data_IF_409469989585
#
_entry.id   IF_409469989585
#
_cell.length_a   1.000
_cell.length_b   1.000
_cell.length_c   1.000
_cell.angle_alpha   90.00
_cell.angle_beta   90.00
_cell.angle_gamma   90.00
#
_symmetry.space_group_name_H-M   'P 1'
#
loop_
_entity.id
_entity.type
_entity.pdbx_description
1 polymer ?
#
# COMPACT_ATOMS: atom_id res chain seq x y z
N UNK A 1 12.46 -18.83 -15.42
CA UNK A 1 12.86 -17.31 -15.21
C UNK A 1 13.53 -16.88 -14.24
N UNK A 2 15.09 -16.62 -14.51
CA UNK A 2 15.92 -15.70 -14.19
C UNK A 2 15.95 -15.27 -12.71
N UNK A 3 16.45 -14.86 -11.54
CA UNK A 3 16.71 -13.92 -10.75
C UNK A 3 17.01 -12.35 -11.44
N UNK A 4 16.69 -12.10 -12.37
CA UNK A 4 17.84 -10.49 -13.08
C UNK A 4 16.62 -9.63 -13.10
N UNK A 5 15.63 -9.47 -13.45
CA UNK A 5 14.67 -8.51 -14.21
C UNK A 5 14.05 -8.05 -12.83
N UNK A 6 14.83 -7.54 -12.04
CA UNK A 6 14.17 -6.46 -10.77
C UNK A 6 14.05 -5.21 -11.46
N UNK A 7 13.12 -4.84 -12.25
CA UNK A 7 12.37 -3.59 -12.79
C UNK A 7 12.98 -2.63 -11.78
N UNK A 8 13.60 -1.39 -11.86
CA UNK A 8 13.89 -0.51 -11.32
C UNK A 8 12.45 0.28 -11.50
N UNK A 9 12.35 1.07 -10.27
CA UNK A 9 11.18 2.17 -10.44
C UNK A 9 11.99 3.59 -10.46
N UNK A 10 12.14 3.51 -11.95
CA UNK A 10 12.84 4.99 -12.49
C UNK A 10 11.68 5.98 -12.16
N UNK A 11 12.16 6.77 -11.41
CA UNK A 11 11.46 8.46 -10.72
C UNK A 11 11.95 9.14 -11.75
N UNK A 12 11.04 9.26 -12.70
CA UNK A 12 11.14 10.40 -13.79
C UNK A 12 10.28 11.52 -13.33
N UNK A 13 10.94 12.61 -12.96
CA UNK A 13 10.43 14.20 -13.24
C UNK A 13 9.54 13.84 -14.50
N UNK A 14 8.22 14.41 -14.63
CA UNK A 14 7.89 14.91 -15.89
C UNK A 14 8.09 15.24 -17.38
N UNK A 15 9.60 15.80 -16.60
CA UNK A 15 10.25 16.87 -17.62
C UNK A 15 11.87 16.50 -17.63
N UNK A 16 12.01 14.83 -17.19
CA UNK A 16 13.35 13.87 -17.63
C UNK A 16 12.95 13.27 -19.36
N UNK A 17 14.10 13.07 -19.93
CA UNK A 17 14.14 12.40 -21.41
C UNK A 17 13.74 10.40 -20.80
N UNK A 18 12.54 10.24 -20.99
CA UNK A 18 12.50 8.89 -20.66
C UNK A 18 13.12 7.74 -22.45
N UNK A 19 13.39 6.73 -21.70
CA UNK A 19 13.95 5.92 -22.85
C UNK A 19 12.64 5.81 -23.89
N UNK A 20 12.52 5.97 -24.89
CA UNK A 20 11.60 5.66 -26.31
C UNK A 20 11.18 4.45 -25.75
N UNK A 21 11.85 3.32 -25.55
CA UNK A 21 11.25 1.70 -25.45
C UNK A 21 10.16 1.97 -24.26
N UNK A 22 10.47 2.60 -22.93
CA UNK A 22 9.62 2.18 -22.06
C UNK A 22 8.27 3.37 -22.31
N UNK A 23 8.69 4.32 -23.05
CA UNK A 23 7.51 5.53 -23.75
C UNK A 23 6.27 4.44 -24.04
N UNK A 24 6.82 3.34 -25.27
CA UNK A 24 6.81 2.40 -26.33
C UNK A 24 5.21 1.70 -25.46
N UNK A 25 5.85 1.41 -24.11
CA UNK A 25 5.46 0.20 -23.42
C UNK A 25 4.18 0.78 -22.08
N UNK A 26 4.13 2.26 -22.16
CA UNK A 26 3.15 2.86 -21.07
C UNK A 26 2.09 2.59 -21.75
N UNK A 27 0.84 3.11 -20.66
CA UNK A 27 -0.35 3.31 -21.10
C UNK A 27 -0.67 4.24 -21.76
N UNK A 28 -1.59 4.61 -22.70
CA UNK A 28 -1.78 5.96 -23.52
C UNK A 28 -2.52 7.13 -22.43
N UNK A 29 -3.01 6.63 -21.57
CA UNK A 29 -3.20 7.97 -20.38
C UNK A 29 -1.89 8.19 -19.61
N UNK A 30 -0.70 7.51 -19.26
CA UNK A 30 0.34 7.86 -18.79
C UNK A 30 1.30 8.61 -20.25
N UNK A 31 1.22 8.37 -21.15
CA UNK A 31 1.89 9.08 -22.40
C UNK A 31 1.29 10.32 -22.64
N UNK A 32 -0.10 10.47 -22.46
CA UNK A 32 -0.25 11.90 -22.10
C UNK A 32 0.45 12.84 -20.98
N UNK A 33 0.29 12.34 -20.17
CA UNK A 33 1.04 13.06 -18.71
C UNK A 33 2.77 13.05 -18.62
N UNK A 34 3.25 11.97 -19.59
CA UNK A 34 4.87 12.23 -19.40
C UNK A 34 5.59 13.73 -20.07
N UNK A 35 4.47 14.56 -20.73
CA UNK A 35 5.55 15.88 -20.81
C UNK A 35 4.88 17.13 -20.24
N UNK A 36 3.71 16.68 -19.84
CA UNK A 36 2.92 17.74 -19.28
C UNK A 36 3.37 18.41 -17.93
N UNK A 37 3.10 19.60 -17.74
CA UNK A 37 3.79 20.35 -16.43
C UNK A 37 2.76 19.58 -14.83
N UNK A 38 3.25 19.79 -13.99
CA UNK A 38 2.67 19.43 -12.75
C UNK A 38 0.88 20.01 -12.28
N UNK A 39 0.68 21.51 -13.15
CA UNK A 39 -0.37 21.73 -13.26
C UNK A 39 -1.44 21.56 -14.58
N UNK A 40 -0.67 20.95 -15.65
CA UNK A 40 -1.12 20.06 -16.11
C UNK A 40 -1.75 18.82 -16.11
N UNK A 41 -1.04 18.36 -15.57
CA UNK A 41 -1.98 16.73 -14.85
C UNK A 41 -2.64 16.76 -14.00
N UNK A 42 -2.52 17.92 -13.18
CA UNK A 42 -3.82 18.33 -12.36
C UNK A 42 -4.62 19.08 -12.96
N UNK A 43 -4.70 19.92 -13.57
CA UNK A 43 -6.29 19.70 -15.30
C UNK A 43 -6.28 18.35 -15.56
N UNK A 44 -5.92 17.79 -15.79
CA UNK A 44 -6.22 16.56 -16.79
C UNK A 44 -6.90 15.60 -15.62
N UNK A 45 -6.56 15.62 -14.53
CA UNK A 45 -7.51 15.08 -13.46
C UNK A 45 -8.03 15.59 -12.73
N UNK A 46 -8.83 16.76 -12.52
CA UNK A 46 -9.62 17.61 -12.90
C UNK A 46 -10.81 17.52 -13.41
N UNK A 47 -10.09 17.71 -14.35
CA UNK A 47 -11.21 17.43 -15.81
C UNK A 47 -12.14 16.27 -16.18
N UNK A 48 -11.57 14.89 -15.55
CA UNK A 48 -11.76 13.99 -15.50
C UNK A 48 -12.27 13.25 -14.34
N UNK A 49 -12.40 14.18 -12.73
CA UNK A 49 -13.09 14.14 -11.95
C UNK A 49 -13.55 14.97 -11.40
N UNK A 50 -14.03 16.03 -12.53
CA UNK A 50 -15.12 16.45 -12.63
C UNK A 50 -16.84 16.23 -12.64
N UNK A 51 -16.70 15.14 -13.13
CA UNK A 51 -18.06 14.68 -13.37
C UNK A 51 -18.58 12.84 -12.77
N UNK A 52 -17.30 13.00 -11.56
CA UNK A 52 -17.60 12.22 -10.22
C UNK A 52 -19.22 12.79 -9.38
N UNK A 53 -19.50 12.10 -8.59
CA UNK A 53 -20.57 12.31 -8.02
C UNK A 53 -19.87 13.21 -6.84
N UNK A 54 -21.12 13.80 -6.10
CA UNK A 54 -20.65 14.77 -4.98
C UNK A 54 -20.20 13.84 -3.77
N UNK A 55 -21.02 12.74 -3.69
CA UNK A 55 -20.05 11.92 -2.68
C UNK A 55 -18.68 11.37 -3.00
N UNK A 56 -17.98 11.55 -3.78
CA UNK A 56 -16.87 11.06 -4.30
C UNK A 56 -15.58 11.99 -4.54
N UNK A 57 -16.55 13.27 -4.56
CA UNK A 57 -15.57 14.69 -4.81
C UNK A 57 -14.63 14.52 -3.35
N UNK A 58 -14.58 14.64 -2.21
CA UNK A 58 -13.74 14.59 -1.18
C UNK A 58 -12.39 13.72 -1.58
N UNK A 59 -12.87 12.22 -1.86
CA UNK A 59 -11.20 11.84 -2.10
C UNK A 59 -10.80 12.52 -3.43
N UNK A 60 -11.51 13.09 -3.96
CA UNK A 60 -10.87 13.65 -5.70
C UNK A 60 -10.06 14.83 -5.21
N UNK A 61 -10.57 16.01 -4.65
CA UNK A 61 -10.29 17.15 -4.08
C UNK A 61 -8.95 16.73 -3.12
N UNK A 62 -9.09 15.80 -2.38
CA UNK A 62 -7.63 15.30 -1.61
C UNK A 62 -6.29 15.23 -2.27
N UNK A 63 -6.96 14.41 -3.66
CA UNK A 63 -5.60 14.14 -5.00
C UNK A 63 -5.48 15.42 -5.61
N UNK A 64 -6.10 15.90 -5.73
CA UNK A 64 -5.93 16.86 -6.41
C UNK A 64 -4.88 18.16 -5.66
N UNK A 65 -4.88 18.36 -4.40
CA UNK A 65 -4.19 18.91 -3.24
C UNK A 65 -3.34 18.28 -3.05
N UNK A 66 -2.56 16.72 -3.57
CA UNK A 66 -1.65 16.50 -3.23
C UNK A 66 -0.78 17.33 -4.08
N UNK A 67 0.65 17.08 -3.65
CA UNK A 67 1.70 17.54 -4.34
C UNK A 67 2.38 17.50 -5.32
N UNK A 68 3.76 17.61 -5.94
CA UNK A 68 4.04 17.77 -7.25
C UNK A 68 3.71 16.29 -7.68
N UNK A 69 3.07 15.77 -8.88
CA UNK A 69 2.84 14.70 -9.28
C UNK A 69 3.87 14.47 -10.22
N UNK A 70 4.24 12.86 -10.16
CA UNK A 70 5.75 12.37 -10.92
C UNK A 70 5.20 11.21 -11.35
N UNK A 71 5.46 11.02 -12.90
CA UNK A 71 5.45 9.63 -13.07
C UNK A 71 6.67 8.36 -12.80
N UNK A 72 6.14 7.04 -12.07
CA UNK A 72 7.02 6.12 -11.46
C UNK A 72 6.63 4.93 -12.14
N UNK A 73 7.40 4.02 -12.68
CA UNK A 73 7.11 3.16 -13.45
C UNK A 73 8.48 2.04 -13.73
N UNK A 74 7.99 1.01 -13.66
CA UNK A 74 8.77 -0.35 -14.20
C UNK A 74 8.67 -0.90 -15.33
N UNK A 75 9.41 -2.01 -16.28
CA UNK A 75 8.88 -2.60 -17.30
C UNK A 75 7.08 -3.23 -17.64
N UNK A 76 6.84 -3.10 -16.61
CA UNK A 76 5.37 -4.17 -16.69
C UNK A 76 4.42 -3.17 -15.60
N UNK A 77 4.40 -2.14 -15.23
CA UNK A 77 4.06 -1.21 -14.81
C UNK A 77 3.88 0.36 -14.25
N UNK A 78 3.13 1.10 -14.57
CA UNK A 78 3.30 2.25 -14.15
C UNK A 78 2.22 3.16 -13.39
N UNK A 79 2.82 4.11 -12.41
CA UNK A 79 2.00 5.11 -11.72
C UNK A 79 2.25 6.33 -11.51
N UNK A 80 0.86 7.36 -11.40
CA UNK A 80 1.25 8.53 -11.07
C UNK A 80 1.39 8.85 -9.71
N UNK A 81 2.32 9.27 -9.20
CA UNK A 81 2.61 9.16 -8.07
C UNK A 81 2.02 10.71 -7.37
N UNK A 82 0.98 10.66 -6.54
CA UNK A 82 0.86 11.95 -5.74
C UNK A 82 1.29 12.28 -4.68
N UNK A 83 2.12 13.12 -3.84
CA UNK A 83 2.86 13.08 -2.93
C UNK A 83 2.17 14.14 -1.93
N UNK A 84 1.23 13.79 -0.86
CA UNK A 84 0.76 14.80 0.13
C UNK A 84 1.92 15.58 1.04
N UNK A 85 1.59 16.68 1.06
CA UNK A 85 3.44 17.04 1.81
C UNK A 85 2.55 18.04 2.83
N UNK A 86 3.37 17.28 4.20
CA UNK A 86 2.77 17.79 5.41
C UNK A 86 2.56 19.00 5.66
N UNK A 87 2.79 20.60 4.97
CA UNK A 87 2.84 21.81 5.44
C UNK A 87 1.89 22.32 4.07
N UNK A 88 1.40 21.81 2.77
CA UNK A 88 0.53 22.53 1.86
C UNK A 88 1.82 22.88 1.06
N UNK A 89 2.95 23.05 1.52
CA UNK A 89 4.06 23.22 0.62
C UNK A 89 4.36 22.22 -0.99
N UNK A 90 4.86 22.88 -1.66
CA UNK A 90 5.43 21.90 -2.57
C UNK A 90 7.19 21.66 -2.02
N UNK A 91 7.16 20.43 -1.58
CA UNK A 91 8.31 19.83 -1.12
C UNK A 91 9.40 19.77 -2.30
N UNK A 92 9.81 20.71 -2.71
CA UNK A 92 11.37 19.97 -3.22
C UNK A 92 12.32 18.94 -2.76
N UNK A 93 11.87 18.18 -1.98
CA UNK A 93 12.84 17.32 -1.03
C UNK A 93 13.21 16.30 -1.86
N UNK A 94 14.52 16.24 -2.29
CA UNK A 94 15.02 14.98 -2.90
C UNK A 94 14.67 13.54 -2.14
N UNK A 95 13.67 12.54 -2.77
CA UNK A 95 13.48 11.32 -2.29
C UNK A 95 14.26 10.40 -1.60
N UNK A 96 14.34 10.01 -0.38
CA UNK A 96 14.96 8.63 -0.04
C UNK A 96 14.26 7.77 0.13
N UNK A 97 14.83 6.61 -0.69
CA UNK A 97 13.70 4.81 -0.24
C UNK A 97 13.39 4.66 0.95
N UNK A 98 12.12 4.67 1.12
CA UNK A 98 11.53 4.01 2.36
C UNK A 98 11.38 2.13 2.12
N UNK A 99 11.53 1.41 3.49
CA UNK A 99 12.12 0.04 2.76
C UNK A 99 10.73 -1.00 3.65
N UNK A 100 9.88 -0.38 4.22
CA UNK A 100 8.93 -1.14 5.03
C UNK A 100 7.88 -1.66 3.75
N UNK A 101 8.14 -3.33 3.21
CA UNK A 101 6.50 -4.07 3.28
C UNK A 101 7.09 -5.00 2.99
N UNK A 102 7.24 -6.01 3.99
CA UNK A 102 7.30 -7.24 3.97
C UNK A 102 6.39 -8.30 4.70
N UNK A 103 5.38 -8.71 3.86
CA UNK A 103 4.27 -9.39 4.62
C UNK A 103 4.44 -10.28 5.98
N UNK A 104 4.01 -9.87 7.06
CA UNK A 104 3.95 -9.93 8.19
C UNK A 104 4.15 -11.96 8.69
N UNK A 105 3.39 -12.41 8.00
CA UNK A 105 3.56 -14.02 7.60
C UNK A 105 4.98 -14.67 7.23
N UNK A 106 5.62 -13.95 6.37
CA UNK A 106 6.67 -13.88 5.86
C UNK A 106 8.08 -13.91 7.00
N UNK A 107 7.96 -12.94 7.56
CA UNK A 107 8.77 -12.59 8.84
C UNK A 107 8.75 -13.63 9.80
N UNK A 108 7.75 -13.84 9.98
CA UNK A 108 7.11 -14.95 11.09
C UNK A 108 7.86 -16.23 10.66
N UNK A 109 7.65 -16.51 9.72
CA UNK A 109 7.88 -18.11 9.11
C UNK A 109 9.83 -17.99 9.09
N UNK A 110 10.10 -16.92 8.52
CA UNK A 110 11.63 -17.00 8.53
C UNK A 110 12.11 -16.40 9.94
N UNK A 111 11.76 -16.39 10.82
CA UNK A 111 12.17 -16.42 12.50
C UNK A 111 11.92 -17.62 12.78
N UNK A 112 10.47 -18.63 12.84
CA UNK A 112 10.71 -19.97 12.67
C UNK A 112 12.18 -20.77 12.04
N UNK A 113 12.75 -20.00 11.17
CA UNK A 113 13.26 -21.11 10.56
C UNK A 113 14.97 -20.61 11.22
N UNK A 114 15.26 -19.53 11.83
CA UNK A 114 15.96 -18.50 12.13
C UNK A 114 16.23 -19.23 13.66
N UNK A 115 15.34 -19.21 14.47
CA UNK A 115 15.36 -19.87 16.02
C UNK A 115 15.68 -21.59 16.04
N UNK A 116 14.87 -22.45 15.13
CA UNK A 116 15.07 -23.96 15.08
C UNK A 116 16.28 -24.25 14.86
N UNK A 117 17.65 -23.44 14.07
CA UNK A 117 18.48 -23.81 13.91
C UNK A 117 19.92 -23.53 14.52
N UNK A 118 19.58 -21.90 15.62
CA UNK A 118 20.48 -21.80 16.27
C UNK A 118 20.55 -22.81 17.80
N UNK A 119 19.84 -24.22 17.66
CA UNK A 119 19.80 -24.84 18.36
C UNK A 119 18.79 -25.09 19.78
N UNK A 120 17.86 -24.04 19.36
CA UNK A 120 16.51 -23.47 20.27
C UNK A 120 15.61 -25.33 19.75
N UNK A 121 16.25 -26.48 20.27
CA UNK A 121 15.23 -27.56 19.90
C UNK A 121 14.44 -27.84 20.69
N UNK A 122 12.98 -28.28 20.29
CA UNK A 122 12.20 -28.76 20.64
C UNK A 122 11.31 -28.20 20.27
N UNK A 123 10.30 -28.53 21.73
CA UNK A 123 8.25 -28.12 21.63
C UNK A 123 8.61 -26.65 21.89
N UNK A 124 9.78 -26.10 21.64
CA UNK A 124 9.46 -24.62 22.32
C UNK A 124 9.16 -23.54 20.97
N UNK A 125 9.90 -24.06 20.21
CA UNK A 125 9.92 -22.89 18.75
C UNK A 125 8.00 -23.10 18.40
N UNK A 126 7.78 -24.47 18.34
CA UNK A 126 6.31 -24.72 17.96
C UNK A 126 5.13 -24.46 19.18
N UNK A 127 5.74 -24.42 20.58
CA UNK A 127 4.21 -23.45 21.07
C UNK A 127 4.34 -22.57 21.15
N UNK A 128 5.53 -21.63 20.71
CA UNK A 128 5.44 -19.98 20.68
C UNK A 128 4.55 -19.10 19.96
N UNK A 129 4.03 -18.53 20.06
CA UNK A 129 2.89 -17.75 19.51
C UNK A 129 3.78 -16.47 18.43
N UNK A 130 2.66 -16.14 17.30
CA UNK A 130 3.87 -15.41 16.55
C UNK A 130 4.61 -14.04 17.23
N UNK A 131 4.23 -13.72 18.47
CA UNK A 131 4.69 -12.48 19.01
C UNK A 131 5.77 -12.85 20.19
N UNK A 132 5.55 -13.94 20.65
CA UNK A 132 6.58 -14.49 21.32
C UNK A 132 8.25 -14.93 20.43
N UNK A 133 7.62 -15.70 19.14
CA UNK A 133 8.90 -15.97 18.24
C UNK A 133 9.73 -14.69 17.72
N UNK A 134 8.71 -13.72 16.81
CA UNK A 134 9.24 -12.67 16.83
C UNK A 134 10.07 -12.20 18.17
N UNK A 135 9.60 -12.11 19.48
CA UNK A 135 10.54 -11.09 20.48
C UNK A 135 11.96 -11.71 20.37
N UNK A 136 11.83 -12.98 20.74
CA UNK A 136 12.64 -13.91 20.69
C UNK A 136 13.82 -14.47 19.25
N UNK A 137 13.39 -14.06 18.15
CA UNK A 137 14.04 -13.95 17.10
C UNK A 137 14.94 -12.40 17.54
N UNK A 138 14.43 -11.34 17.10
CA UNK A 138 14.71 -10.28 17.31
C UNK A 138 15.41 -10.31 18.75
N UNK A 139 15.67 -10.76 19.84
CA UNK A 139 16.21 -11.18 21.31
C UNK A 139 17.95 -11.33 20.55
N UNK A 140 17.53 -13.02 20.51
CA UNK A 140 18.86 -13.80 19.60
C UNK A 140 19.90 -12.83 17.89
N UNK A 141 19.14 -11.85 17.57
CA UNK A 141 19.68 -11.54 16.33
C UNK A 141 20.53 -10.20 16.44
N UNK A 142 22.07 -10.63 16.20
CA UNK A 142 23.00 -9.84 16.35
C UNK A 142 22.54 -8.27 15.80
N UNK A 143 22.93 -7.12 16.54
CA UNK A 143 21.97 -6.34 16.08
C UNK A 143 22.67 -5.23 14.94
N UNK A 144 23.62 -5.73 14.51
CA UNK A 144 24.71 -5.20 13.33
C UNK A 144 24.08 -4.89 11.98
N UNK A 145 23.63 -3.52 11.89
CA UNK A 145 23.04 -3.06 9.96
C UNK A 145 23.50 -4.48 9.34
N UNK A 146 22.84 -4.67 8.44
CA UNK A 146 23.06 -4.91 7.03
C UNK A 146 23.30 -3.83 5.74
N UNK A 147 24.30 -4.14 5.25
CA UNK A 147 24.62 -3.33 4.12
C UNK A 147 23.31 -2.93 3.28
N UNK A 148 23.04 -2.07 2.23
CA UNK A 148 21.42 -1.92 1.89
C UNK A 148 21.46 -2.59 0.67
N UNK A 149 22.49 -3.48 -0.01
CA UNK A 149 22.63 -3.95 -0.99
C UNK A 149 21.91 -5.81 -0.91
N UNK A 150 21.39 -6.08 -1.46
CA UNK A 150 20.91 -7.41 -1.53
C UNK A 150 22.16 -8.26 -1.41
N UNK A 151 23.28 -8.15 -2.19
CA UNK A 151 24.48 -8.96 -2.44
C UNK A 151 25.37 -8.53 -1.65
N UNK A 152 25.76 -7.48 -0.83
CA UNK A 152 26.31 -7.16 0.35
C UNK A 152 25.77 -7.69 1.40
N UNK A 153 24.40 -7.85 1.58
CA UNK A 153 23.51 -8.06 2.97
C UNK A 153 23.62 -9.80 2.73
N UNK A 154 23.70 -10.53 1.59
CA UNK A 154 24.03 -11.99 1.76
C UNK A 154 25.45 -12.16 2.45
N UNK A 155 26.16 -11.32 1.25
CA UNK A 155 27.83 -11.87 1.89
C UNK A 155 27.75 -11.26 3.46
N UNK A 156 27.45 -10.23 4.27
CA UNK A 156 27.58 -10.28 5.19
C UNK A 156 26.82 -11.17 6.31
N UNK A 157 25.37 -11.66 5.80
CA UNK A 157 24.98 -13.01 6.45
C UNK A 157 25.46 -13.92 6.31
N UNK A 158 26.53 -14.29 5.22
CA UNK A 158 27.58 -15.67 4.97
C UNK A 158 28.66 -15.40 6.02
N UNK A 159 28.91 -13.99 6.37
CA UNK A 159 29.81 -13.23 7.46
C UNK A 159 29.82 -14.17 8.61
N UNK A 160 28.30 -13.74 8.99
CA UNK A 160 27.43 -13.92 10.28
C UNK A 160 27.45 -15.56 10.48
N UNK A 161 27.68 -16.23 9.69
CA UNK A 161 27.35 -17.72 9.87
C UNK A 161 26.01 -18.59 9.43
N UNK A 162 25.79 -17.48 8.70
CA UNK A 162 24.33 -17.77 7.90
C UNK A 162 24.32 -18.33 6.62
N UNK A 163 24.38 -19.55 6.39
CA UNK A 163 24.67 -20.67 5.44
C UNK A 163 23.95 -20.08 4.01
N UNK A 164 24.76 -20.81 2.84
CA UNK A 164 24.22 -20.08 1.70
C UNK A 164 22.76 -20.77 1.53
N UNK A 165 22.72 -22.25 1.59
CA UNK A 165 21.13 -22.73 1.61
C UNK A 165 19.99 -22.44 2.57
N UNK A 166 20.06 -22.01 3.90
CA UNK A 166 19.40 -21.03 4.11
C UNK A 166 18.99 -19.49 3.60
N UNK A 167 19.86 -19.14 2.72
CA UNK A 167 19.30 -18.05 2.30
C UNK A 167 19.33 -18.38 0.95
N UNK A 168 18.70 -19.54 0.11
CA UNK A 168 17.99 -20.04 -0.81
C UNK A 168 16.33 -20.29 -0.88
N UNK A 169 16.43 -18.92 -0.97
CA UNK A 169 14.38 -18.85 -0.42
C UNK A 169 13.90 -17.18 0.06
N UNK A 170 15.34 -16.37 0.79
CA UNK A 170 15.60 -15.48 0.77
C UNK A 170 15.34 -14.36 -0.65
N UNK A 171 14.02 -13.39 -0.83
CA UNK A 171 14.20 -12.53 -1.52
C UNK A 171 14.64 -11.59 -1.55
N UNK A 172 15.93 -10.59 -2.43
CA UNK A 172 16.30 -9.69 -2.43
C UNK A 172 15.88 -8.61 -1.79
N UNK A 173 14.50 -8.75 -1.77
CA UNK A 173 13.79 -7.56 -1.21
C UNK A 173 13.32 -7.49 0.15
N UNK A 174 13.37 -8.65 0.84
CA UNK A 174 13.56 -8.72 2.11
C UNK A 174 14.92 -8.40 3.00
N UNK A 175 16.27 -8.75 2.50
CA UNK A 175 17.38 -8.27 2.73
C UNK A 175 17.65 -7.12 2.44
N UNK A 176 16.97 -6.80 1.76
CA UNK A 176 16.72 -4.80 1.16
C UNK A 176 15.95 -4.20 3.12
N UNK A 177 14.92 -5.14 3.25
CA UNK A 177 14.15 -4.80 4.08
C UNK A 177 14.70 -4.81 5.66
N UNK A 178 15.29 -6.13 6.29
CA UNK A 178 16.80 -6.37 7.11
C UNK A 178 17.51 -5.33 7.17
N UNK A 179 18.14 -5.24 5.85
CA UNK A 179 19.48 -4.00 5.84
C UNK A 179 18.74 -2.52 6.50
N UNK A 180 17.76 -2.47 6.49
CA UNK A 180 17.12 -0.95 6.71
C UNK A 180 16.03 -0.67 7.56
N UNK A 181 15.73 -1.36 7.97
CA UNK A 181 14.92 -2.02 9.36
C UNK A 181 15.57 -1.54 10.50
N UNK A 182 17.36 -1.75 10.55
CA UNK A 182 18.46 -1.40 11.09
C UNK A 182 18.84 -0.35 11.44
N UNK A 183 18.88 0.96 10.77
CA UNK A 183 18.91 2.07 10.16
C UNK A 183 17.97 2.91 11.14
N UNK A 184 16.76 2.66 11.54
CA UNK A 184 16.33 3.29 13.01
C UNK A 184 16.22 2.83 14.29
N UNK A 185 16.55 1.88 14.57
CA UNK A 185 16.94 0.99 15.84
C UNK A 185 17.81 2.19 16.77
N UNK A 186 17.88 3.28 16.50
CA UNK A 186 18.91 4.55 17.35
C UNK A 186 18.43 5.81 16.99
N UNK A 187 18.12 6.01 15.69
CA UNK A 187 17.53 7.25 15.68
C UNK A 187 15.87 7.78 16.28
N UNK A 188 15.57 9.08 17.11
CA UNK A 188 14.09 8.70 17.49
C UNK A 188 13.45 9.04 15.93
N UNK A 189 12.33 8.22 16.10
CA UNK A 189 11.61 8.25 14.50
C UNK A 189 11.14 9.86 13.89
N UNK A 190 11.75 10.22 12.85
CA UNK A 190 11.69 11.57 12.72
C UNK A 190 10.64 12.04 13.25
N UNK A 191 10.47 13.27 13.46
CA UNK A 191 8.77 13.57 13.85
C UNK A 191 7.93 13.33 12.98
N UNK A 192 6.54 12.28 13.62
CA UNK A 192 5.65 12.15 12.21
C UNK A 192 4.80 12.97 11.23
N UNK A 193 5.42 14.40 11.97
CA UNK A 193 4.75 15.13 11.47
C UNK A 193 5.65 15.88 10.10
N UNK A 194 6.66 15.23 9.71
CA UNK A 194 7.55 15.77 8.59
C UNK A 194 7.59 14.69 7.48
N UNK A 195 6.38 13.72 7.45
CA UNK A 195 6.29 12.25 6.61
C UNK A 195 5.64 12.81 5.37
N UNK A 196 6.07 13.52 4.54
CA UNK A 196 5.87 12.91 2.84
C UNK A 196 4.37 11.48 2.98
N UNK A 197 3.48 11.68 2.44
CA UNK A 197 2.69 10.37 1.89
C UNK A 197 2.39 10.16 0.54
N UNK A 198 3.14 9.60 0.09
CA UNK A 198 2.79 8.76 -1.48
C UNK A 198 1.86 8.03 -1.90
N UNK A 199 0.86 8.46 -2.73
CA UNK A 199 -0.49 7.89 -3.22
C UNK A 199 -0.20 7.60 -4.69
N UNK A 200 -0.33 6.35 -5.45
CA UNK A 200 0.05 5.79 -6.49
C UNK A 200 -0.59 5.36 -7.22
N UNK A 201 -1.32 6.06 -8.36
CA UNK A 201 -2.38 6.42 -9.17
C UNK A 201 -2.32 5.39 -10.41
N UNK A 202 -3.18 4.00 -10.61
CA UNK A 202 -2.68 3.27 -11.93
C UNK A 202 -3.37 4.23 -13.04
N UNK A 203 -3.53 3.53 -14.30
CA UNK A 203 -3.92 4.06 -15.04
C UNK A 203 -5.58 3.66 -14.77
N UNK A 204 -6.29 4.35 -15.20
CA UNK A 204 -8.13 4.33 -14.70
C UNK A 204 -8.48 3.08 -15.39
N UNK A 205 -9.29 2.35 -15.00
CA UNK A 205 -9.92 1.44 -16.39
C UNK A 205 -11.08 1.85 -17.44
N UNK A 206 -10.95 0.99 -18.56
CA UNK A 206 -11.53 1.52 -19.36
C UNK A 206 -13.13 1.14 -19.04
N UNK A 207 -14.15 2.60 -19.05
CA UNK A 207 -15.18 2.33 -18.53
C UNK A 207 -16.60 1.19 -18.77
N UNK A 208 -16.88 0.55 -20.05
CA UNK A 208 -17.15 -0.48 -20.27
C UNK A 208 -16.69 -1.74 -19.70
N UNK A 209 -15.51 -1.76 -19.80
CA UNK A 209 -14.41 -3.02 -18.91
C UNK A 209 -14.75 -3.16 -17.77
N UNK A 210 -14.54 -1.65 -17.00
CA UNK A 210 -15.26 -1.73 -15.35
C UNK A 210 -16.86 -2.20 -15.06
N UNK A 211 -17.54 -1.90 -16.18
CA UNK A 211 -19.19 -2.01 -15.88
C UNK A 211 -19.07 -3.51 -16.57
N UNK A 212 -18.71 -4.05 -17.20
CA UNK A 212 -18.81 -5.20 -17.25
C UNK A 212 -18.28 -6.53 -16.77
N UNK A 213 -16.96 -5.88 -15.48
CA UNK A 213 -16.41 -6.60 -14.49
C UNK A 213 -17.24 -6.14 -13.47
N UNK A 214 -18.10 -5.08 -12.91
CA UNK A 214 -18.78 -5.00 -11.63
C UNK A 214 -20.51 -5.64 -11.65
N UNK A 215 -20.76 -5.94 -13.27
CA UNK A 215 -22.14 -6.59 -13.50
C UNK A 215 -22.22 -7.88 -13.10
N UNK A 216 -20.55 -8.43 -13.75
CA UNK A 216 -20.49 -10.00 -13.08
C UNK A 216 -21.02 -10.23 -11.36
N UNK A 217 -20.51 -9.10 -10.78
CA UNK A 217 -20.38 -9.41 -9.12
C UNK A 217 -22.17 -8.94 -8.78
N UNK A 218 -23.05 -8.93 -9.70
CA UNK A 218 -24.92 -9.24 -8.72
C UNK A 218 -24.56 -7.94 -7.81
N UNK A 219 -24.02 -6.88 -8.10
CA UNK A 219 -24.44 -5.96 -7.52
C UNK A 219 -25.60 -4.99 -7.93
N UNK A 220 -26.90 -4.59 -6.86
CA UNK A 220 -28.04 -4.27 -7.47
C UNK A 220 -28.08 -3.11 -7.81
N UNK A 221 -27.22 -1.64 -7.42
CA UNK A 221 -26.80 -0.47 -7.47
C UNK A 221 -25.37 -0.24 -8.59
N UNK A 222 -24.81 -0.70 -9.62
CA UNK A 222 -23.67 -0.47 -10.20
C UNK A 222 -23.70 1.27 -10.39
N UNK A 223 -24.32 2.01 -9.85
CA UNK A 223 -23.86 3.71 -10.39
C UNK A 223 -22.72 4.27 -9.58
N UNK A 224 -22.92 4.08 -8.33
CA UNK A 224 -21.77 4.62 -7.27
C UNK A 224 -20.71 3.17 -7.47
N UNK A 225 -20.54 2.53 -7.52
CA UNK A 225 -19.44 1.48 -7.42
C UNK A 225 -18.49 1.47 -8.81
N UNK A 226 -19.37 1.88 -9.84
CA UNK A 226 -18.59 1.89 -11.59
C UNK A 226 -18.19 3.47 -11.49
N UNK A 227 -18.87 4.31 -10.81
CA UNK A 227 -17.97 5.71 -10.58
C UNK A 227 -17.05 5.64 -9.57
N UNK A 228 -17.29 4.87 -8.32
CA UNK A 228 -15.81 4.74 -7.30
C UNK A 228 -14.58 4.08 -8.80
N UNK A 229 -15.05 2.81 -9.26
CA UNK A 229 -14.13 2.22 -10.01
C UNK A 229 -12.91 3.43 -11.27
N UNK A 230 -13.97 3.82 -12.02
CA UNK A 230 -13.75 4.52 -13.54
C UNK A 230 -12.31 5.39 -12.46
N UNK A 231 -13.18 6.52 -11.15
CA UNK A 231 -12.64 7.50 -10.65
C UNK A 231 -10.75 7.10 -9.82
N UNK A 232 -11.15 5.68 -9.50
CA UNK A 232 -9.86 5.62 -8.19
C UNK A 232 -9.49 4.16 -8.11
N UNK A 233 -9.74 3.64 -9.36
CA UNK A 233 -9.29 1.85 -9.11
C UNK A 233 -8.06 1.79 -9.00
N UNK A 234 -7.45 1.09 -8.09
CA UNK A 234 -6.21 0.51 -8.00
C UNK A 234 -5.37 1.61 -7.52
N UNK A 235 -5.33 2.64 -7.03
CA UNK A 235 -5.47 3.86 -6.17
C UNK A 235 -4.87 2.95 -4.93
N UNK A 236 -3.31 3.55 -4.39
CA UNK A 236 -2.92 2.87 -3.05
C UNK A 236 -1.99 3.71 -2.68
N UNK A 237 -1.73 3.38 -1.13
CA UNK A 237 -0.78 4.18 -0.29
C UNK A 237 0.78 3.62 -0.66
N UNK A 238 1.13 2.54 -1.08
CA UNK A 238 2.37 2.07 -0.77
C UNK A 238 2.87 1.75 -2.45
N UNK A 239 4.29 1.70 -2.78
CA UNK A 239 4.74 0.78 -4.04
C UNK A 239 4.05 -0.20 -4.47
N UNK A 240 3.47 -0.08 -5.87
CA UNK A 240 3.28 -1.79 -6.41
C UNK A 240 3.93 -2.83 -5.39
N UNK A 241 3.30 -3.93 -5.13
CA UNK A 241 3.47 -5.77 -4.63
C UNK A 241 3.43 -5.52 -2.95
N UNK A 242 3.13 -3.67 -2.70
CA UNK A 242 2.75 -3.81 -1.37
C UNK A 242 1.38 -3.83 -0.99
N UNK A 243 0.75 -4.05 0.02
CA UNK A 243 -0.93 -4.14 0.58
C UNK A 243 -0.96 -2.54 0.94
N UNK A 244 -2.32 -1.84 0.87
CA UNK A 244 -2.71 -0.62 1.44
C UNK A 244 -3.04 0.42 -0.13
N UNK A 245 -4.38 -0.36 -0.36
CA UNK A 245 -4.91 0.13 -1.66
C UNK A 245 -6.02 -0.42 -2.66
N UNK A 246 -7.16 0.57 -2.82
CA UNK A 246 -7.93 -0.67 -3.49
C UNK A 246 -7.70 -1.64 -4.56
N UNK A 247 -8.50 -2.61 -4.33
CA UNK A 247 -8.36 -3.90 -5.32
C UNK A 247 -8.67 -3.23 -6.22
N UNK A 248 -7.56 -3.45 -7.66
CA UNK A 248 -8.44 -3.25 -9.20
C UNK A 248 -9.50 -4.49 -9.60
N UNK A 249 -10.62 -3.53 -10.08
CA UNK A 249 -12.52 -4.12 -10.43
C UNK A 249 -11.93 -5.46 -10.74
N UNK A 250 -10.72 -5.96 -11.80
CA UNK A 250 -10.19 -6.74 -12.55
C UNK A 250 -10.47 -7.86 -11.60
N UNK A 251 -9.41 -7.56 -10.43
CA UNK A 251 -9.52 -7.94 -9.36
C UNK A 251 -10.36 -8.60 -8.67
N UNK A 252 -11.17 -7.90 -8.49
CA UNK A 252 -12.52 -7.88 -7.24
C UNK A 252 -12.91 -9.26 -7.24
N UNK A 253 -12.71 -9.86 -6.36
CA UNK A 253 -13.47 -11.68 -5.98
C UNK A 253 -14.23 -11.71 -4.49
N UNK A 254 -15.39 -12.50 -4.66
CA UNK A 254 -16.01 -12.78 -3.33
C UNK A 254 -15.30 -13.44 -2.25
N UNK A 255 -15.47 -13.34 -0.75
CA UNK A 255 -14.84 -13.65 -0.08
C UNK A 255 -15.14 -15.45 -0.04
N UNK A 256 -16.14 -16.12 -0.81
CA UNK A 256 -15.80 -17.29 -0.95
C UNK A 256 -15.07 -17.14 -2.14
N UNK A 257 -15.00 -16.73 -3.24
CA UNK A 257 -13.99 -16.81 -4.49
C UNK A 257 -13.11 -16.84 -3.82
N UNK A 258 -12.74 -16.17 -3.30
CA UNK A 258 -10.86 -16.19 -2.34
C UNK A 258 -10.71 -17.39 -1.36
N UNK A 259 -11.88 -18.26 -1.45
CA UNK A 259 -11.50 -19.79 -0.31
C UNK A 259 -11.65 -19.41 0.91
N UNK A 260 -12.12 -18.40 1.50
CA UNK A 260 -12.17 -17.90 3.09
C UNK A 260 -14.10 -18.63 3.64
N UNK A 261 -13.40 -19.67 4.03
CA UNK A 261 -14.44 -20.54 4.64
C UNK A 261 -15.06 -20.23 6.00
N UNK A 262 -14.33 -19.33 6.93
CA UNK A 262 -14.55 -19.11 8.20
C UNK A 262 -15.87 -18.87 9.11
N UNK A 263 -16.17 -19.25 10.19
CA UNK A 263 -17.63 -19.06 10.67
C UNK A 263 -17.71 -17.14 10.57
N UNK A 264 -16.84 -16.74 10.87
CA UNK A 264 -17.35 -15.26 11.34
C UNK A 264 -17.53 -14.38 9.82
N UNK A 265 -17.62 -15.46 8.80
CA UNK A 265 -17.50 -14.72 7.49
C UNK A 265 -18.98 -14.92 7.07
N UNK A 266 -19.54 -16.03 7.98
CA UNK A 266 -20.96 -16.61 7.35
C UNK A 266 -21.83 -15.21 6.35
N UNK A 267 -21.92 -14.57 6.80
CA UNK A 267 -22.96 -13.55 6.12
C UNK A 267 -22.34 -12.54 5.37
N UNK A 268 -21.32 -12.88 5.01
CA UNK A 268 -20.11 -11.73 4.07
C UNK A 268 -19.40 -13.32 3.04
N UNK A 269 -19.81 -13.99 2.77
CA UNK A 269 -19.62 -15.07 1.71
C UNK A 269 -19.83 -14.03 0.28
N UNK A 270 -20.50 -13.42 0.24
CA UNK A 270 -20.92 -12.79 -1.45
C UNK A 270 -20.28 -11.50 -1.07
N UNK A 271 -19.53 -10.92 -0.33
CA UNK A 271 -19.31 -9.44 -0.39
C UNK A 271 -17.52 -9.53 -1.50
N UNK A 272 -17.24 -8.26 -1.77
CA UNK A 272 -16.50 -8.13 -2.66
C UNK A 272 -15.25 -7.83 -1.23
N UNK A 273 -13.70 -8.03 -2.23
CA UNK A 273 -12.63 -7.31 -1.12
C UNK A 273 -12.20 -6.04 -2.40
N UNK A 274 -12.28 -4.81 -1.50
CA UNK A 274 -12.76 -4.04 -2.69
C UNK A 274 -11.44 -2.54 -1.83
N UNK A 275 -10.75 -3.32 -0.76
CA UNK A 275 -9.06 -2.31 -0.44
C UNK A 275 -8.25 -3.47 0.51
N UNK A 276 -6.89 -3.38 0.28
CA UNK A 276 -6.45 -4.28 1.74
C UNK A 276 -5.28 -3.78 2.06
N UNK A 277 -5.41 -3.16 3.21
CA UNK A 277 -4.36 -2.69 4.36
C UNK A 277 -3.15 -3.25 4.32
N UNK A 278 -2.72 -2.59 4.66
CA UNK A 278 -0.86 -2.71 5.03
C UNK A 278 -0.72 -4.32 5.60
N UNK A 279 -1.51 -4.15 6.82
CA UNK A 279 -1.56 -4.99 7.68
C UNK A 279 -2.20 -6.21 7.41
N UNK A 280 -2.95 -6.51 6.36
CA UNK A 280 -3.21 -7.74 5.89
C UNK A 280 -4.49 -7.44 6.11
N UNK A 281 -5.63 -6.59 6.46
CA UNK A 281 -7.00 -6.36 7.14
C UNK A 281 -7.70 -5.97 5.42
N UNK A 282 -9.02 -6.12 5.53
CA UNK A 282 -9.54 -6.60 4.27
C UNK A 282 -10.84 -5.15 4.47
N UNK A 283 -11.29 -4.24 3.34
CA UNK A 283 -12.51 -3.76 3.26
C UNK A 283 -13.60 -4.25 2.05
N UNK A 284 -14.38 -5.04 3.29
CA UNK A 284 -15.59 -5.55 2.14
C UNK A 284 -16.30 -4.92 1.83
N UNK A 285 -17.23 -5.00 0.56
CA UNK A 285 -18.60 -4.51 -0.12
C UNK A 285 -19.34 -5.29 -0.07
N UNK A 286 -20.16 -5.46 0.71
CA UNK A 286 -21.70 -6.24 0.83
C UNK A 286 -22.61 -6.33 -0.30
N UNK A 287 -23.13 -7.03 -0.89
CA UNK A 287 -24.09 -6.52 -2.10
C UNK A 287 -25.22 -6.00 -1.68
N UNK A 288 -25.55 -5.75 -0.98
CA UNK A 288 -26.36 -4.53 -0.20
C UNK A 288 -26.10 -3.27 0.26
N UNK A 289 -24.76 -3.04 -0.47
CA UNK A 289 -24.17 -1.67 -0.09
C UNK A 289 -23.44 -1.23 0.75
N UNK A 290 -23.73 -2.04 1.92
CA UNK A 290 -22.92 -1.74 3.39
C UNK A 290 -21.21 -2.27 3.23
N UNK A 291 -20.51 -1.71 3.73
CA UNK A 291 -19.07 -1.42 3.88
C UNK A 291 -18.56 -2.09 4.67
N UNK A 292 -17.67 -3.28 5.28
CA UNK A 292 -17.02 -3.66 6.51
C UNK A 292 -15.58 -3.65 6.59
N UNK A 293 -15.05 -4.20 7.72
CA UNK A 293 -13.78 -4.43 7.68
C UNK A 293 -13.79 -5.89 8.27
N UNK A 294 -13.31 -6.39 7.49
CA UNK A 294 -12.57 -8.17 7.86
C UNK A 294 -11.25 -8.11 8.52
N UNK A 295 -11.42 -8.44 9.92
CA UNK A 295 -9.80 -7.80 10.66
C UNK A 295 -9.52 -8.99 11.04
N UNK A 296 -8.46 -9.43 9.90
CA UNK A 296 -7.77 -11.28 10.14
C UNK A 296 -7.82 -11.54 11.86
N UNK A 297 -6.55 -10.81 12.66
CA UNK A 297 -6.25 -10.84 13.95
C UNK A 297 -7.32 -11.28 15.12
N UNK A 298 -8.78 -10.65 14.59
CA UNK A 298 -9.75 -10.70 15.84
C UNK A 298 -10.40 -11.66 15.08
N UNK A 299 -10.41 -12.10 13.72
CA UNK A 299 -11.90 -13.33 13.49
C UNK A 299 -13.03 -12.24 13.38
N UNK A 300 -13.73 -11.61 12.79
CA UNK A 300 -14.46 -10.74 12.73
C UNK A 300 -14.65 -9.60 11.56
N UNK A 301 -15.76 -9.41 11.63
CA UNK A 301 -16.11 -8.46 10.59
C UNK A 301 -16.67 -6.75 11.09
N UNK A 302 -16.31 -5.88 10.90
CA UNK A 302 -16.53 -5.00 11.69
C UNK A 302 -17.45 -4.29 10.51
N UNK A 303 -18.59 -4.16 11.01
CA UNK A 303 -19.46 -3.09 10.15
C UNK A 303 -19.63 -1.69 10.29
N UNK A 304 -18.56 -1.04 9.52
CA UNK A 304 -18.53 0.68 9.40
C UNK A 304 -18.97 1.45 9.09
N UNK A 305 -19.07 1.24 7.58
CA UNK A 305 -20.17 2.51 7.07
C UNK A 305 -21.56 1.75 6.15
N UNK A 306 -22.46 2.30 6.21
CA UNK A 306 -23.57 2.00 5.33
C UNK A 306 -23.57 1.77 4.19
N UNK A 307 -22.68 2.77 3.05
CA UNK A 307 -22.41 2.44 1.68
C UNK A 307 -20.95 2.55 1.55
N UNK A 308 -20.82 2.97 0.30
CA UNK A 308 -19.43 3.29 -0.27
C UNK A 308 -19.03 4.03 -0.04
N UNK A 309 -20.03 5.10 -0.53
CA UNK A 309 -19.68 6.66 -0.76
C UNK A 309 -19.12 7.27 1.15
N UNK A 310 -20.11 6.67 2.00
CA UNK A 310 -19.71 7.21 3.42
C UNK A 310 -18.05 6.49 3.44
N UNK A 311 -17.61 5.21 3.54
CA UNK A 311 -16.46 4.91 3.51
C UNK A 311 -15.66 5.69 2.37
N UNK A 312 -15.37 5.82 1.40
CA UNK A 312 -14.75 6.99 0.53
C UNK A 312 -14.72 8.30 1.36
N UNK A 313 -15.37 8.60 1.66
CA UNK A 313 -15.31 10.10 2.70
C UNK A 313 -14.64 9.95 3.82
N UNK A 314 -14.43 8.74 4.40
CA UNK A 314 -13.79 8.37 5.63
C UNK A 314 -12.32 8.43 5.35
N UNK A 315 -12.48 7.25 4.70
CA UNK A 315 -10.84 7.51 2.99
C UNK A 315 -10.29 8.50 3.15
N UNK A 316 -10.95 9.46 2.64
CA UNK A 316 -10.47 11.10 2.25
C UNK A 316 -9.74 11.57 3.72
N UNK A 317 -10.68 11.80 4.24
CA UNK A 317 -10.30 12.46 5.81
C UNK A 317 -9.48 11.45 6.45
N UNK A 318 -9.26 10.30 6.07
CA UNK A 318 -8.00 9.20 6.66
C UNK A 318 -6.48 9.83 6.31
N UNK A 319 -6.63 10.57 5.52
CA UNK A 319 -5.58 10.70 4.25
C UNK A 319 -4.64 11.73 4.71
N UNK A 320 -5.80 12.51 5.80
CA UNK A 320 -4.82 13.60 6.53
C UNK A 320 -3.79 13.60 8.13
N UNK A 321 -4.32 12.15 8.32
CA UNK A 321 -3.88 11.58 9.82
C UNK A 321 -2.53 11.40 9.22
N UNK A 322 -1.98 10.70 7.89
CA UNK A 322 -0.96 10.40 7.24
C UNK A 322 0.06 9.18 8.08
N UNK A 323 -1.24 8.21 8.36
CA UNK A 323 -1.21 6.85 8.85
C UNK A 323 -1.44 6.03 7.79
N UNK A 324 -1.31 4.81 7.71
CA UNK A 324 -2.15 4.06 6.78
C UNK A 324 -3.32 3.80 7.38
N UNK A 325 -3.83 3.48 6.07
CA UNK A 325 -5.37 3.44 5.91
C UNK A 325 -5.34 1.51 6.61
N UNK A 326 -6.30 1.08 7.79
CA UNK A 326 -6.15 -0.08 8.30
C UNK A 326 -7.37 -0.17 9.67
N UNK A 327 -7.45 -1.08 9.82
CA UNK A 327 -8.88 -1.55 10.94
C UNK A 327 -8.72 -0.79 12.18
N UNK A 328 -7.39 -0.48 12.97
CA UNK A 328 -6.82 -0.39 13.82
C UNK A 328 -7.13 1.51 14.08
N UNK A 329 -7.00 1.98 12.86
CA UNK A 329 -6.89 3.45 12.06
C UNK A 329 -5.69 4.52 13.19
N UNK A 330 -5.33 5.49 12.81
CA UNK A 330 -4.81 6.51 13.55
C UNK A 330 -4.36 6.23 15.34
N UNK A 331 -3.22 6.11 15.41
CA UNK A 331 -2.96 6.40 16.98
C UNK A 331 -3.58 7.78 17.21
N UNK A 332 -3.88 8.02 18.76
CA UNK A 332 -4.44 9.14 19.41
C UNK A 332 -3.13 10.22 19.09
N UNK A 333 -2.42 10.25 18.91
CA UNK A 333 -1.26 11.14 18.49
C UNK A 333 -1.33 11.78 17.25
N UNK A 334 -1.26 10.93 16.26
CA UNK A 334 -2.06 11.48 14.99
C UNK A 334 -3.13 11.96 14.88
N UNK A 335 -4.37 11.68 15.24
CA UNK A 335 -5.42 12.69 15.25
C UNK A 335 -4.79 14.02 16.53
N UNK A 336 -4.59 13.73 17.38
CA UNK A 336 -3.99 15.41 18.02
C UNK A 336 -3.27 16.12 17.39
N UNK A 337 -2.20 15.45 16.57
CA UNK A 337 -1.40 16.91 15.40
C UNK A 337 -2.47 16.99 13.99
N UNK A 338 -3.58 15.92 14.05
CA UNK A 338 -3.92 16.68 12.84
C UNK A 338 -5.37 18.18 13.66
N UNK A 339 -5.85 17.61 14.99
CA UNK A 339 -6.52 18.93 15.48
C UNK A 339 -5.82 19.83 15.83
N UNK A 340 -4.37 20.07 16.54
CA UNK A 340 -3.34 20.57 16.37
C UNK A 340 -3.43 21.92 15.39
N UNK A 341 -2.44 21.29 13.58
CA UNK A 341 -2.94 21.90 12.67
C UNK A 341 -4.15 22.47 11.99
N UNK A 342 -5.46 21.98 12.50
CA UNK A 342 -6.54 22.48 11.87
C UNK A 342 -7.12 23.39 12.61
N UNK A 343 -6.83 23.76 14.33
CA UNK A 343 -6.92 25.02 14.82
C UNK A 343 -5.68 25.94 14.72
N UNK A 344 -4.49 25.85 13.72
CA UNK A 344 -3.83 27.18 13.59
C UNK A 344 -4.17 28.33 12.64
N UNK A 345 -4.50 29.05 13.11
CA UNK A 345 -4.99 30.35 11.99
C UNK A 345 -4.41 30.31 10.49
N UNK A 346 -4.86 30.30 9.30
CA UNK A 346 -3.78 30.73 8.02
C UNK A 346 -3.07 31.68 8.02
N UNK A 347 -1.70 31.25 8.24
CA UNK A 347 -0.59 32.83 8.46
C UNK A 347 -0.71 33.06 7.38
#
# INVERSE_FOLDING_TARGET
MTAGDCDWLHYLPCEERIHPDVVSGLDPWFRDLLAASPDRVRETLAVRWGSLPDALRPLANRLLEAGRPALVGGARQAFLRLTIDPRGRLAEHPWKPRPWATPWRFVVEQARAFLRRDGFRGKDVESMDDGELERTAMESWDPAPLPPSPRKARAELLRRGIPADAMEGLDDRFLVFLASTHHYRGEEPPDDEDWSWDLYLPPPPDREEARGAIARLGIAEPGPVLEFAVGFDGVRESPPRLSGGFEPVARWRTIREEGFEEEFLAGWQEALVVFVARNGDHVLLHPSGRVAWMVFAEHRVDERWPTLEEFVHHYADHLDYRWPFDSYGPPDSAVEARLARDSRPAE
#
